data_IF_482652843639
#
_entry.id   IF_482652843639
#
_cell.length_a   1.000
_cell.length_b   1.000
_cell.length_c   1.000
_cell.angle_alpha   90.00
_cell.angle_beta   90.00
_cell.angle_gamma   90.00
#
_symmetry.space_group_name_H-M   'P 1'
#
loop_
_entity.id
_entity.type
_entity.pdbx_description
1 polymer ?
#
# COMPACT_ATOMS: atom_id res chain seq x y z
N UNK A 1 19.95 5.03 2.33
CA UNK A 1 20.11 6.09 3.59
C UNK A 1 19.07 5.07 4.13
N UNK A 2 17.66 5.80 4.38
CA UNK A 2 16.99 5.33 5.40
C UNK A 2 16.54 3.89 5.29
N UNK A 3 16.80 2.81 4.09
CA UNK A 3 16.87 1.49 4.75
C UNK A 3 17.86 0.98 5.54
N UNK A 4 19.30 1.73 5.41
CA UNK A 4 20.23 1.08 6.17
C UNK A 4 20.00 1.68 7.78
N UNK A 5 19.54 2.95 7.71
CA UNK A 5 19.04 3.29 9.15
C UNK A 5 18.21 2.83 9.64
N UNK A 6 16.78 2.48 9.45
CA UNK A 6 16.01 1.37 10.05
C UNK A 6 16.77 0.58 10.04
N UNK A 7 17.52 -0.50 9.31
CA UNK A 7 18.47 -1.98 9.82
C UNK A 7 18.57 -1.74 11.18
N UNK A 8 19.39 -0.50 10.74
CA UNK A 8 20.90 -0.37 12.18
C UNK A 8 19.75 -0.28 13.69
N UNK A 9 19.09 0.89 13.56
CA UNK A 9 18.00 1.14 14.40
C UNK A 9 17.15 0.32 14.90
N UNK A 10 17.24 -0.76 14.26
CA UNK A 10 15.87 -1.56 14.58
C UNK A 10 15.68 -2.47 16.26
N UNK A 11 16.49 -2.50 16.81
CA UNK A 11 16.37 -2.64 18.52
C UNK A 11 15.62 -1.43 18.89
N UNK A 12 16.09 -0.37 18.48
CA UNK A 12 15.89 1.07 19.10
C UNK A 12 14.43 1.06 19.02
N UNK A 13 13.93 0.61 17.50
CA UNK A 13 12.08 0.80 17.11
C UNK A 13 11.46 -0.27 17.78
N UNK A 14 12.14 -1.37 17.63
CA UNK A 14 11.46 -2.53 18.53
C UNK A 14 11.51 -2.58 20.17
N UNK A 15 12.20 -2.08 20.41
CA UNK A 15 11.53 -1.73 22.38
C UNK A 15 11.65 -0.69 22.53
N UNK A 16 11.98 0.40 22.58
CA UNK A 16 11.63 1.90 22.61
C UNK A 16 10.42 2.32 22.12
N UNK A 17 9.90 2.24 20.47
CA UNK A 17 8.69 2.42 20.12
C UNK A 17 7.53 1.56 20.17
N UNK A 18 8.03 0.43 19.94
CA UNK A 18 7.00 -0.76 19.69
C UNK A 18 6.34 -1.57 21.16
N UNK A 19 7.87 -1.77 22.13
CA UNK A 19 7.37 -1.93 23.18
C UNK A 19 7.56 -3.72 23.11
N UNK A 20 7.76 -4.28 22.23
CA UNK A 20 7.76 -5.14 21.40
C UNK A 20 9.24 -6.38 20.89
N UNK A 21 9.85 -6.58 21.79
CA UNK A 21 11.77 -7.36 21.13
C UNK A 21 11.35 -8.28 20.24
N UNK A 22 10.20 -9.04 20.11
CA UNK A 22 10.11 -9.76 19.27
C UNK A 22 9.60 -9.26 17.81
N UNK A 23 9.67 -7.93 17.58
CA UNK A 23 9.17 -7.48 16.29
C UNK A 23 10.52 -6.56 15.83
N UNK A 24 11.79 -6.37 16.31
CA UNK A 24 13.38 -6.34 15.87
C UNK A 24 13.65 -7.18 14.38
N UNK A 25 13.57 -8.69 14.41
CA UNK A 25 13.70 -9.53 12.95
C UNK A 25 12.69 -8.99 12.29
N UNK A 26 11.77 -8.48 12.40
CA UNK A 26 10.74 -8.35 10.97
C UNK A 26 10.74 -6.82 10.62
N UNK A 27 11.48 -6.06 11.42
CA UNK A 27 11.94 -4.45 10.83
C UNK A 27 13.21 -4.64 10.24
N UNK A 28 14.09 -5.50 10.54
CA UNK A 28 15.08 -5.80 9.43
C UNK A 28 15.21 -6.31 8.12
N UNK A 29 14.13 -7.29 8.52
CA UNK A 29 13.69 -7.68 7.24
C UNK A 29 13.09 -6.86 6.22
N UNK A 30 12.22 -5.92 6.86
CA UNK A 30 11.61 -5.09 6.33
C UNK A 30 12.28 -4.25 5.69
N UNK A 31 13.32 -3.70 6.67
CA UNK A 31 14.00 -2.97 5.96
C UNK A 31 15.38 -3.01 4.49
N UNK A 32 14.96 -4.26 4.45
CA UNK A 32 16.22 -5.11 3.62
C UNK A 32 14.83 -5.15 2.51
N UNK A 33 13.52 -4.86 2.31
CA UNK A 33 13.13 -5.02 1.47
C UNK A 33 12.62 -3.63 0.55
N UNK A 34 13.35 -2.20 1.12
CA UNK A 34 13.01 -0.78 0.47
C UNK A 34 13.70 -0.59 -1.02
N UNK A 35 15.18 -1.22 -0.68
CA UNK A 35 15.99 -0.99 -2.18
C UNK A 35 15.42 -1.30 -3.12
N UNK A 36 14.92 -2.60 -3.00
CA UNK A 36 13.71 -3.72 -4.23
C UNK A 36 12.95 -2.43 -4.50
N UNK A 37 11.83 -2.25 -3.50
CA UNK A 37 10.56 -1.27 -3.67
C UNK A 37 10.95 0.33 -4.24
N UNK A 38 11.75 0.35 -3.69
CA UNK A 38 12.13 1.68 -4.38
C UNK A 38 12.61 2.04 -6.06
N UNK A 39 13.50 0.97 -6.49
CA UNK A 39 13.92 0.09 -7.88
C UNK A 39 12.43 0.41 -8.59
N UNK A 40 11.37 -0.60 -7.55
CA UNK A 40 10.24 -0.91 -8.66
C UNK A 40 9.27 0.06 -8.54
N UNK A 41 9.26 1.09 -7.82
CA UNK A 41 8.31 2.19 -7.81
C UNK A 41 8.83 3.27 -8.73
N UNK A 42 10.43 3.77 -8.80
CA UNK A 42 11.19 4.29 -10.05
C UNK A 42 10.48 3.86 -11.12
N UNK A 43 10.68 2.34 -11.63
CA UNK A 43 10.48 2.09 -12.97
C UNK A 43 8.74 2.31 -13.08
N UNK A 44 8.37 2.37 -12.47
CA UNK A 44 6.61 2.59 -12.81
C UNK A 44 6.11 3.61 -12.71
N UNK A 45 6.85 4.79 -12.51
CA UNK A 45 6.93 5.81 -12.11
C UNK A 45 6.95 6.47 -13.81
N UNK A 46 8.22 5.79 -13.98
CA UNK A 46 8.88 6.20 -15.32
C UNK A 46 7.81 5.76 -16.42
N UNK A 47 7.22 4.53 -16.12
CA UNK A 47 5.98 3.98 -17.56
C UNK A 47 5.13 4.97 -17.54
N UNK A 48 4.30 5.18 -15.81
CA UNK A 48 3.37 6.05 -16.11
C UNK A 48 3.56 7.29 -16.49
N UNK A 49 4.78 7.98 -16.37
CA UNK A 49 4.78 9.29 -17.16
C UNK A 49 5.01 9.16 -18.89
N UNK A 50 5.80 8.22 -19.07
CA UNK A 50 5.25 7.81 -20.71
C UNK A 50 3.61 7.02 -21.00
N UNK A 51 2.76 7.39 -20.05
CA UNK A 51 1.37 6.60 -20.15
C UNK A 51 1.19 5.43 -20.91
N UNK A 52 1.82 4.64 -20.47
CA UNK A 52 2.10 3.74 -20.38
C UNK A 52 1.54 2.26 -19.21
N UNK A 53 0.16 3.15 -18.68
CA UNK A 53 0.06 2.35 -17.82
C UNK A 53 -0.40 0.68 -17.37
N UNK A 54 -0.28 0.33 -18.37
CA UNK A 54 -0.45 -1.19 -18.67
C UNK A 54 0.99 -2.04 -17.65
N UNK A 55 1.80 -1.52 -17.75
CA UNK A 55 3.27 -1.84 -17.38
C UNK A 55 3.09 -1.93 -15.21
N UNK A 56 2.62 -0.74 -14.63
CA UNK A 56 2.61 -0.60 -13.59
C UNK A 56 1.69 -1.29 -13.22
N UNK A 57 0.51 -1.99 -13.64
CA UNK A 57 -0.92 -2.69 -13.23
C UNK A 57 -0.26 -3.84 -13.31
N UNK A 58 0.17 -4.48 -14.54
CA UNK A 58 1.16 -5.84 -14.26
C UNK A 58 2.19 -6.41 -13.71
N UNK A 59 2.60 -5.08 -13.11
CA UNK A 59 4.02 -5.52 -11.87
C UNK A 59 3.47 -5.62 -10.72
N UNK A 60 2.66 -4.58 -10.41
CA UNK A 60 1.51 -4.95 -8.95
C UNK A 60 0.95 -6.06 -9.24
N UNK A 61 -0.13 -6.78 -10.21
CA UNK A 61 -0.38 -7.74 -10.32
C UNK A 61 0.48 -9.04 -9.38
N UNK A 62 1.54 -8.62 -10.58
CA UNK A 62 2.53 -10.01 -10.47
C UNK A 62 3.07 -9.77 -8.91
N UNK A 63 3.24 -8.73 -8.54
CA UNK A 63 3.75 -8.39 -6.62
C UNK A 63 2.55 -9.20 -5.71
N UNK A 64 1.36 -8.67 -6.10
CA UNK A 64 0.11 -9.30 -5.37
C UNK A 64 0.02 -10.90 -5.46
N UNK A 65 0.30 -11.34 -6.53
CA UNK A 65 0.72 -13.35 -6.84
C UNK A 65 1.73 -13.91 -6.17
N UNK A 66 3.01 -13.00 -6.01
CA UNK A 66 3.93 -13.71 -5.70
C UNK A 66 4.00 -13.83 -4.34
N UNK A 67 3.12 -12.34 -3.26
CA UNK A 67 2.98 -12.41 -2.31
C UNK A 67 1.89 -13.55 -1.24
N UNK A 68 0.77 -13.20 -2.18
CA UNK A 68 0.12 -14.77 -1.85
C UNK A 68 0.68 -16.00 -2.01
N UNK A 69 1.27 -16.22 -3.04
CA UNK A 69 1.92 -17.48 -3.29
C UNK A 69 3.18 -17.45 -2.17
N UNK A 70 3.79 -16.80 -2.38
CA UNK A 70 4.77 -17.48 -1.03
C UNK A 70 4.70 -17.10 0.36
N UNK A 71 3.79 -16.65 0.85
CA UNK A 71 2.84 -16.48 1.91
C UNK A 71 2.46 -17.95 2.17
N UNK A 72 1.57 -18.59 1.06
CA UNK A 72 0.86 -19.83 1.31
C UNK A 72 2.03 -20.58 1.70
N UNK A 73 2.92 -20.89 0.42
CA UNK A 73 3.81 -21.82 0.72
C UNK A 73 5.36 -22.13 1.95
N UNK A 74 5.57 -20.53 2.26
CA UNK A 74 6.28 -20.36 3.40
C UNK A 74 5.23 -21.25 4.78
N UNK A 75 4.13 -20.78 4.83
CA UNK A 75 3.18 -21.27 5.78
C UNK A 75 2.81 -22.72 5.98
N UNK A 76 2.84 -23.57 4.71
CA UNK A 76 2.76 -25.19 4.36
C UNK A 76 3.83 -25.12 4.99
N UNK A 77 5.22 -24.54 4.98
CA UNK A 77 6.71 -25.79 5.01
C UNK A 77 6.65 -25.56 6.58
N UNK A 78 6.25 -23.95 7.10
CA UNK A 78 6.36 -24.50 8.59
C UNK A 78 5.13 -25.28 9.22
N UNK A 79 3.96 -25.31 8.63
CA UNK A 79 3.26 -26.60 8.76
C UNK A 79 3.78 -27.89 9.01
N UNK A 80 4.44 -28.47 7.56
CA UNK A 80 4.88 -29.81 7.51
C UNK A 80 6.15 -29.65 8.08
N UNK A 81 7.16 -28.54 8.86
CA UNK A 81 8.01 -29.11 9.91
C UNK A 81 7.53 -28.72 11.29
N UNK A 82 6.31 -28.04 11.78
CA UNK A 82 5.90 -27.94 12.82
C UNK A 82 6.53 -26.77 13.55
N UNK A 83 7.30 -25.72 12.61
CA UNK A 83 7.56 -24.39 13.67
C UNK A 83 6.60 -23.69 13.51
N UNK A 84 6.40 -22.69 14.80
CA UNK A 84 5.26 -22.07 14.63
C UNK A 84 4.89 -20.77 13.82
N UNK A 85 3.65 -20.65 13.56
CA UNK A 85 3.42 -19.99 12.50
C UNK A 85 3.09 -17.63 13.51
N UNK A 86 4.40 -17.38 12.43
CA UNK A 86 4.27 -16.27 13.46
C UNK A 86 4.05 -15.24 11.98
N UNK A 87 3.89 -13.67 12.37
CA UNK A 87 3.86 -12.64 11.04
C UNK A 87 5.17 -12.35 10.39
N UNK A 88 6.38 -13.12 11.13
CA UNK A 88 7.58 -13.37 10.09
C UNK A 88 7.29 -13.47 8.59
N UNK A 89 6.24 -14.68 8.16
CA UNK A 89 5.83 -15.41 7.26
C UNK A 89 5.31 -14.42 6.20
N UNK A 90 4.63 -13.49 6.99
CA UNK A 90 3.62 -12.83 6.04
C UNK A 90 5.15 -11.73 5.65
N UNK A 91 5.95 -11.03 6.29
CA UNK A 91 6.43 -10.30 5.97
C UNK A 91 7.79 -10.41 4.92
N UNK A 92 8.18 -12.45 5.58
CA UNK A 92 9.18 -12.77 4.38
C UNK A 92 7.98 -13.10 2.50
N UNK A 93 6.87 -12.91 3.10
CA UNK A 93 6.39 -12.99 1.71
C UNK A 93 6.05 -11.42 0.89
N UNK A 94 5.96 -10.26 1.86
CA UNK A 94 6.44 -9.36 1.60
C UNK A 94 7.39 -8.99 0.47
N UNK A 95 8.70 -9.36 1.26
CA UNK A 95 10.02 -8.85 0.77
C UNK A 95 10.45 -10.17 -0.48
N UNK A 96 9.80 -11.46 -0.61
CA UNK A 96 10.20 -11.69 -1.47
C UNK A 96 9.19 -11.54 -2.61
N UNK A 97 7.89 -11.09 -2.59
CA UNK A 97 7.31 -10.05 -3.14
C UNK A 97 7.69 -8.87 -4.14
N UNK A 98 8.28 -7.89 -3.55
CA UNK A 98 9.11 -6.53 -3.66
C UNK A 98 10.76 -7.16 -4.77
N UNK A 99 11.24 -8.27 -4.61
CA UNK A 99 12.15 -9.05 -5.18
C UNK A 99 11.78 -9.34 -6.65
N UNK A 100 10.97 -9.87 -6.43
CA UNK A 100 9.99 -10.23 -7.94
C UNK A 100 9.94 -9.43 -8.52
N UNK A 101 9.29 -8.21 -7.93
CA UNK A 101 8.63 -6.91 -8.46
C UNK A 101 10.20 -6.20 -9.01
N UNK A 102 11.22 -5.80 -8.36
CA UNK A 102 12.22 -4.95 -8.72
C UNK A 102 12.40 -5.98 -10.18
N UNK A 103 12.83 -7.64 -9.77
CA UNK A 103 13.68 -8.44 -10.40
C UNK A 103 12.98 -8.22 -12.31
N UNK A 104 11.44 -8.07 -12.44
CA UNK A 104 10.99 -7.93 -13.60
C UNK A 104 10.95 -6.57 -14.31
N UNK A 105 10.99 -5.82 -13.54
CA UNK A 105 11.11 -3.99 -13.37
C UNK A 105 12.59 -3.60 -14.44
N UNK A 106 13.63 -4.50 -13.76
CA UNK A 106 15.02 -4.36 -13.99
C UNK A 106 15.43 -5.25 -15.62
N UNK A 107 14.60 -6.17 -15.18
CA UNK A 107 14.22 -7.10 -16.90
C UNK A 107 13.53 -6.57 -17.98
N UNK A 108 12.07 -6.22 -17.56
CA UNK A 108 11.70 -5.23 -18.36
C UNK A 108 12.51 -3.98 -19.15
N UNK A 109 13.08 -3.49 -18.27
CA UNK A 109 13.93 -1.83 -18.38
C UNK A 109 15.51 -2.33 -19.63
N UNK A 110 16.04 -3.73 -19.28
CA UNK A 110 16.96 -4.32 -19.51
C UNK A 110 16.67 -4.66 -20.91
N UNK A 111 15.77 -5.43 -21.66
CA UNK A 111 14.86 -5.85 -22.49
C UNK A 111 14.56 -4.36 -23.26
N UNK A 112 14.35 -3.58 -23.12
CA UNK A 112 13.69 -2.19 -23.63
C UNK A 112 14.22 -1.17 -24.06
N UNK A 113 16.14 -1.74 -24.25
CA UNK A 113 16.71 -0.78 -24.70
C UNK A 113 16.59 0.68 -25.23
N UNK A 114 15.62 0.82 -25.83
CA UNK A 114 15.51 1.86 -26.60
C UNK A 114 15.13 3.10 -25.29
N UNK A 115 15.69 2.86 -24.29
CA UNK A 115 15.69 3.78 -23.48
C UNK A 115 17.25 4.98 -23.96
N UNK A 116 17.03 5.35 -25.04
CA UNK A 116 17.73 6.49 -25.58
C UNK A 116 18.60 7.36 -24.44
N UNK A 117 20.05 7.16 -24.91
CA UNK A 117 20.74 7.85 -23.26
C UNK A 117 20.72 9.59 -24.37
N UNK A 118 19.82 10.05 -23.91
CA UNK A 118 19.95 11.18 -24.31
C UNK A 118 20.54 12.22 -23.25
N UNK A 119 21.51 12.67 -23.25
CA UNK A 119 22.48 13.34 -22.40
C UNK A 119 21.57 14.30 -22.01
N UNK A 120 21.66 14.70 -20.59
CA UNK A 120 21.00 15.31 -19.63
C UNK A 120 21.64 16.29 -19.57
N UNK A 121 21.10 17.42 -20.15
CA UNK A 121 21.46 18.84 -20.17
C UNK A 121 21.69 19.53 -19.20
N UNK A 122 22.17 20.05 -17.88
CA UNK A 122 22.18 20.61 -16.54
C UNK A 122 21.36 19.36 -15.74
N UNK A 123 21.96 18.55 -15.25
CA UNK A 123 21.18 17.11 -14.49
C UNK A 123 21.41 18.30 -13.40
N UNK A 124 21.73 18.75 -12.54
CA UNK A 124 21.60 19.71 -11.32
C UNK A 124 20.36 20.46 -11.29
N UNK A 125 20.39 20.58 -12.50
CA UNK A 125 19.09 22.01 -12.07
C UNK A 125 17.50 21.03 -12.47
N UNK A 126 17.65 20.02 -13.44
CA UNK A 126 16.45 19.27 -13.12
C UNK A 126 16.29 18.64 -11.74
N UNK A 127 17.29 18.35 -10.97
CA UNK A 127 17.26 17.63 -9.34
C UNK A 127 16.85 18.64 -8.47
N UNK A 128 17.35 20.31 -8.44
CA UNK A 128 16.61 21.39 -7.77
C UNK A 128 15.10 21.34 -8.40
N UNK A 129 15.03 21.39 -9.61
CA UNK A 129 13.20 21.44 -10.09
C UNK A 129 12.46 20.22 -9.05
N UNK A 130 12.65 19.15 -9.09
CA UNK A 130 12.53 17.96 -8.56
C UNK A 130 12.53 17.72 -7.42
N UNK A 131 13.37 18.03 -6.79
CA UNK A 131 13.72 18.54 -5.43
C UNK A 131 12.42 19.43 -4.26
N UNK A 132 12.19 20.53 -5.42
CA UNK A 132 11.37 21.58 -4.82
C UNK A 132 9.79 21.05 -5.08
N UNK A 133 9.57 20.16 -5.95
CA UNK A 133 8.08 19.54 -6.10
C UNK A 133 8.10 18.48 -5.08
N UNK A 134 9.00 17.57 -4.48
CA UNK A 134 9.19 16.51 -4.00
C UNK A 134 8.93 16.73 -2.81
N UNK A 135 9.55 17.85 -2.07
CA UNK A 135 9.68 18.24 -0.91
C UNK A 135 8.45 18.54 -0.03
N UNK A 136 7.69 19.24 -0.67
CA UNK A 136 6.35 19.00 0.03
C UNK A 136 5.35 18.10 -0.11
N UNK A 137 5.22 17.56 -1.57
CA UNK A 137 4.86 15.93 -0.96
C UNK A 137 5.41 15.17 -0.35
N UNK A 138 6.66 15.12 -0.15
CA UNK A 138 7.34 14.16 1.04
C UNK A 138 6.27 14.62 2.42
N UNK A 139 6.52 16.03 2.95
CA UNK A 139 5.83 16.49 4.04
C UNK A 139 4.66 16.26 4.46
N UNK A 140 3.84 16.03 3.30
CA UNK A 140 2.20 16.29 3.41
C UNK A 140 2.13 14.38 3.79
N UNK A 141 3.14 13.64 3.24
CA UNK A 141 3.35 12.20 3.42
C UNK A 141 3.23 11.84 4.52
N UNK A 142 4.77 12.35 5.17
CA UNK A 142 5.17 12.24 6.25
C UNK A 142 3.71 12.53 7.82
N UNK A 143 3.49 13.73 7.20
CA UNK A 143 2.20 13.99 7.88
C UNK A 143 1.08 13.22 8.41
N UNK A 144 0.71 13.11 7.05
CA UNK A 144 -0.28 11.40 7.06
C UNK A 144 0.24 10.46 7.71
N UNK A 145 1.40 9.92 7.61
CA UNK A 145 1.93 8.95 8.13
C UNK A 145 1.80 8.37 9.60
N UNK A 146 2.55 10.20 10.34
CA UNK A 146 2.43 10.31 12.04
C UNK A 146 1.13 10.29 12.10
N UNK A 147 -0.22 10.91 11.59
CA UNK A 147 -1.90 10.58 12.13
C UNK A 147 -1.80 9.69 12.23
N UNK A 148 -1.37 8.71 11.02
CA UNK A 148 -2.05 7.17 11.11
C UNK A 148 -1.75 6.04 11.86
N UNK A 149 -0.09 6.79 12.54
CA UNK A 149 0.39 6.21 13.68
C UNK A 149 -0.01 6.85 14.96
N UNK A 150 -0.50 7.70 15.41
CA UNK A 150 -1.36 8.66 16.62
C UNK A 150 -2.76 7.34 16.21
N UNK A 151 -3.62 7.51 15.14
CA UNK A 151 -4.45 6.57 15.13
C UNK A 151 -4.47 5.22 15.56
N UNK A 152 -3.23 4.28 15.17
CA UNK A 152 -3.22 3.09 15.50
C UNK A 152 -3.05 2.80 16.94
N UNK A 153 -2.37 4.08 17.97
CA UNK A 153 -2.03 4.03 19.41
C UNK A 153 -3.80 3.95 19.78
N UNK A 154 -4.29 5.64 19.49
CA UNK A 154 -5.34 6.50 20.12
C UNK A 154 -6.85 5.36 20.32
N UNK A 155 -7.20 5.15 19.15
CA UNK A 155 -8.13 3.97 18.97
C UNK A 155 -8.17 3.27 20.13
N UNK A 156 -7.30 2.29 19.84
CA UNK A 156 -7.73 1.01 20.94
C UNK A 156 -7.57 1.49 22.35
N UNK A 157 -6.42 2.23 22.87
CA UNK A 157 -6.63 3.37 23.75
C UNK A 157 -7.96 3.79 24.79
N UNK A 158 -8.58 4.78 23.50
CA UNK A 158 -9.93 5.24 23.59
C UNK A 158 -11.27 4.12 24.40
N UNK A 159 -11.17 2.99 23.43
CA UNK A 159 -12.12 1.88 23.51
C UNK A 159 -12.07 0.80 24.64
N UNK A 160 -10.46 1.45 25.78
CA UNK A 160 -10.15 0.78 26.49
C UNK A 160 -10.54 1.65 27.82
N UNK A 161 -11.01 2.84 27.22
CA UNK A 161 -10.94 3.68 28.79
C UNK A 161 -12.56 3.83 28.54
N UNK A 162 -13.13 3.37 27.72
CA UNK A 162 -14.34 3.12 27.51
C UNK A 162 -15.26 1.76 28.01
N UNK A 163 -14.05 0.80 28.71
CA UNK A 163 -14.61 -0.09 29.73
C UNK A 163 -14.21 -1.13 29.05
N UNK A 164 -13.29 -1.42 27.78
CA UNK A 164 -13.20 -2.72 26.73
C UNK A 164 -11.91 -3.27 27.32
N UNK A 165 -11.87 -4.86 27.65
CA UNK A 165 -10.49 -5.20 28.07
C UNK A 165 -9.68 -4.51 27.07
N UNK A 166 -8.02 -5.03 26.94
CA UNK A 166 -6.96 -4.75 26.19
C UNK A 166 -7.55 -5.79 24.79
N UNK A 167 -7.68 -6.84 25.21
CA UNK A 167 -8.22 -7.84 23.77
C UNK A 167 -8.97 -7.18 23.33
N UNK A 168 -10.39 -6.89 23.91
CA UNK A 168 -11.60 -6.48 23.34
C UNK A 168 -11.29 -5.24 22.02
N UNK A 169 -11.07 -4.64 22.87
CA UNK A 169 -10.19 -3.15 22.34
C UNK A 169 -9.31 -3.74 20.64
N UNK A 170 -8.22 -4.59 20.89
CA UNK A 170 -7.36 -4.69 19.67
C UNK A 170 -8.44 -5.67 18.73
N UNK A 171 -9.52 -6.36 19.08
CA UNK A 171 -10.36 -7.36 18.61
C UNK A 171 -10.97 -6.26 17.81
N UNK A 172 -11.59 -5.51 18.02
CA UNK A 172 -12.69 -4.50 17.84
C UNK A 172 -12.40 -3.45 16.47
N UNK A 173 -10.97 -3.46 17.09
CA UNK A 173 -10.10 -2.15 16.17
C UNK A 173 -9.54 -2.56 14.78
N UNK A 174 -9.00 -4.54 14.97
CA UNK A 174 -8.84 -5.01 14.15
C UNK A 174 -9.74 -5.30 13.04
N UNK A 175 -11.09 -5.50 13.46
CA UNK A 175 -12.10 -5.86 12.41
C UNK A 175 -12.50 -4.53 11.58
N UNK A 176 -12.38 -3.67 12.60
CA UNK A 176 -12.37 -2.32 11.84
C UNK A 176 -11.62 -1.58 10.91
N UNK A 177 -10.35 -1.72 10.91
CA UNK A 177 -9.17 -1.90 9.94
C UNK A 177 -9.51 -3.06 8.92
N UNK A 178 -9.02 -3.71 9.56
CA UNK A 178 -8.66 -5.02 8.53
C UNK A 178 -10.16 -5.27 7.80
N UNK A 179 -11.17 -4.95 8.11
CA UNK A 179 -12.54 -5.92 7.48
C UNK A 179 -13.38 -4.19 7.08
N UNK A 180 -13.71 -3.38 8.06
CA UNK A 180 -14.98 -2.29 7.57
C UNK A 180 -14.11 -1.40 6.57
N UNK A 181 -13.35 -0.58 7.20
CA UNK A 181 -12.68 0.22 6.64
C UNK A 181 -12.57 -0.38 4.81
N UNK A 182 -11.46 -1.25 4.82
CA UNK A 182 -11.21 -1.21 3.11
C UNK A 182 -12.47 -1.55 2.44
N UNK A 183 -13.53 -2.36 2.83
CA UNK A 183 -14.97 -1.96 2.04
C UNK A 183 -15.29 -0.99 2.13
N UNK A 184 -15.73 0.17 2.89
CA UNK A 184 -15.91 1.38 2.44
C UNK A 184 -15.21 2.29 1.87
N UNK A 185 -13.92 2.08 2.12
CA UNK A 185 -12.87 2.65 1.40
C UNK A 185 -13.05 2.21 -0.32
N UNK A 186 -13.34 0.84 -0.67
CA UNK A 186 -13.14 0.50 -1.56
C UNK A 186 -13.76 1.50 -3.21
N UNK A 187 -14.74 2.45 -3.04
CA UNK A 187 -14.57 3.85 -3.94
C UNK A 187 -13.47 4.29 -4.04
N UNK A 188 -13.42 4.66 -3.34
CA UNK A 188 -11.76 5.97 -3.23
C UNK A 188 -11.20 5.61 -3.68
N UNK A 189 -10.37 3.98 -3.90
CA UNK A 189 -9.40 3.10 -4.63
C UNK A 189 -9.54 3.48 -5.66
N UNK A 190 -10.65 2.87 -6.37
CA UNK A 190 -11.25 2.99 -7.65
C UNK A 190 -11.15 4.75 -8.61
N UNK A 191 -11.55 5.51 -7.51
CA UNK A 191 -11.21 7.22 -7.63
C UNK A 191 -9.55 7.59 -7.95
N UNK A 192 -8.89 6.94 -7.03
CA UNK A 192 -7.31 7.50 -6.79
C UNK A 192 -6.89 6.96 -8.04
N UNK A 193 -7.19 5.36 -8.57
CA UNK A 193 -6.72 5.27 -9.68
C UNK A 193 -6.80 5.92 -11.37
N UNK A 194 -8.08 5.85 -11.19
CA UNK A 194 -7.89 7.32 -12.47
C UNK A 194 -7.34 8.21 -12.48
N UNK A 195 -7.49 9.32 -11.03
CA UNK A 195 -5.75 10.31 -10.68
C UNK A 195 -4.93 10.31 -10.71
N UNK A 196 -4.41 8.70 -11.12
CA UNK A 196 -3.32 8.57 -11.34
C UNK A 196 -2.83 8.46 -12.56
N UNK A 197 -3.99 7.66 -13.50
CA UNK A 197 -3.87 7.65 -14.78
C UNK A 197 -4.13 8.97 -15.71
N UNK A 198 -4.72 9.81 -14.68
CA UNK A 198 -4.93 11.21 -16.05
C UNK A 198 -4.05 11.94 -15.72
N UNK A 199 -3.28 12.22 -14.26
CA UNK A 199 -2.56 13.30 -14.11
C UNK A 199 -1.04 13.17 -15.23
N UNK A 200 -0.47 12.19 -15.70
CA UNK A 200 0.39 12.24 -17.17
C UNK A 200 -0.21 12.93 -18.24
N UNK A 201 -1.67 12.71 -18.46
CA UNK A 201 -2.61 13.17 -19.97
C UNK A 201 -2.89 14.81 -19.52
N UNK A 202 -3.15 14.60 -17.93
CA UNK A 202 -3.86 16.42 -17.65
C UNK A 202 -2.21 17.35 -18.04
N UNK A 203 -0.72 16.74 -17.74
CA UNK A 203 0.33 17.93 -17.48
C UNK A 203 0.25 17.86 -18.73
N UNK A 204 0.13 16.99 -20.00
CA UNK A 204 0.69 17.46 -21.38
C UNK A 204 -0.60 18.49 -21.98
N UNK A 205 -1.85 18.19 -21.84
CA UNK A 205 -2.54 19.15 -22.21
C UNK A 205 -2.53 20.42 -21.66
N UNK A 206 -2.00 20.73 -20.81
CA UNK A 206 -1.94 22.03 -19.71
C UNK A 206 -0.59 21.96 -20.65
N UNK A 207 0.39 21.55 -21.18
CA UNK A 207 1.36 22.41 -21.32
C UNK A 207 1.18 22.49 -23.39
N UNK A 208 0.31 21.95 -23.63
CA UNK A 208 0.05 22.53 -24.96
C UNK A 208 -1.27 23.42 -24.96
N UNK A 209 -1.71 23.87 -23.79
CA UNK A 209 -2.37 25.11 -23.69
C UNK A 209 -4.38 24.81 -24.10
N UNK A 210 -4.56 23.18 -24.41
CA UNK A 210 -5.65 23.08 -24.28
C UNK A 210 -6.35 22.89 -22.83
N UNK A 211 -7.05 24.02 -22.81
CA UNK A 211 -7.69 24.13 -21.12
C UNK A 211 -9.37 23.72 -21.53
N UNK A 212 -9.55 23.44 -22.73
CA UNK A 212 -11.32 23.16 -23.14
C UNK A 212 -11.08 21.87 -22.73
N UNK A 213 -9.86 21.21 -23.48
CA UNK A 213 -9.92 19.67 -23.12
C UNK A 213 -9.81 19.44 -21.57
N UNK A 214 -8.92 19.96 -21.43
CA UNK A 214 -8.93 19.26 -19.59
C UNK A 214 -10.33 19.84 -18.57
N UNK A 215 -10.52 20.59 -19.11
CA UNK A 215 -12.17 21.32 -18.53
C UNK A 215 -13.45 19.68 -18.55
N UNK A 216 -13.13 19.23 -19.95
CA UNK A 216 -13.97 18.47 -19.95
C UNK A 216 -13.51 17.10 -19.67
N UNK A 217 -12.44 16.13 -19.64
CA UNK A 217 -12.20 15.46 -18.67
C UNK A 217 -12.52 15.63 -17.38
N UNK A 218 -11.85 16.61 -16.63
CA UNK A 218 -12.21 16.93 -15.19
C UNK A 218 -13.62 16.63 -15.31
N UNK A 219 -14.51 17.56 -15.66
CA UNK A 219 -15.81 17.12 -15.06
C UNK A 219 -16.30 16.15 -15.64
N UNK A 220 -15.88 15.09 -16.76
CA UNK A 220 -16.70 13.88 -17.02
C UNK A 220 -16.02 12.85 -15.38
N UNK A 221 -14.34 13.26 -15.52
CA UNK A 221 -14.20 12.56 -14.15
C UNK A 221 -14.85 12.72 -12.92
N UNK A 222 -15.03 13.91 -11.91
CA UNK A 222 -15.70 14.04 -11.53
C UNK A 222 -17.18 13.61 -11.08
N UNK A 223 -18.07 13.81 -12.37
CA UNK A 223 -19.33 13.16 -12.56
C UNK A 223 -19.05 11.44 -12.23
N UNK A 224 -18.10 11.00 -12.93
CA UNK A 224 -18.26 9.64 -12.87
C UNK A 224 -17.97 9.21 -11.56
N UNK A 225 -16.62 9.89 -10.79
CA UNK A 225 -16.64 9.73 -9.31
C UNK A 225 -17.64 9.98 -8.05
N UNK A 226 -18.45 11.04 -8.41
CA UNK A 226 -20.14 11.56 -7.50
C UNK A 226 -20.87 10.45 -7.99
N UNK A 227 -21.26 9.80 -9.11
CA UNK A 227 -21.87 8.79 -9.46
C UNK A 227 -21.71 7.10 -9.05
N UNK A 228 -20.22 6.78 -9.47
CA UNK A 228 -19.50 5.96 -8.32
C UNK A 228 -19.75 6.14 -6.62
N UNK A 229 -19.29 6.99 -6.03
CA UNK A 229 -19.78 6.97 -4.74
C UNK A 229 -21.08 7.21 -4.17
N UNK A 230 -22.40 8.13 -5.11
CA UNK A 230 -23.58 7.71 -4.66
C UNK A 230 -24.08 6.03 -5.21
N UNK A 231 -23.91 5.47 -5.95
CA UNK A 231 -23.86 4.18 -6.27
C UNK A 231 -23.73 3.13 -4.72
N UNK A 232 -22.31 3.20 -4.56
CA UNK A 232 -21.81 2.86 -3.20
C UNK A 232 -22.36 2.99 -2.01
N UNK A 233 -22.72 4.45 -1.92
CA UNK A 233 -23.15 4.77 -0.65
C UNK A 233 -24.74 4.33 -0.40
N UNK A 234 -25.44 4.37 -1.73
CA UNK A 234 -26.80 3.67 -1.59
C UNK A 234 -26.75 1.83 -1.30
N UNK A 235 -25.67 1.63 -2.21
CA UNK A 235 -25.16 -0.17 -1.36
C UNK A 235 -25.17 -0.24 -0.28
N UNK A 236 -24.55 0.22 0.17
CA UNK A 236 -23.76 0.69 2.03
C UNK A 236 -25.06 0.72 2.98
N UNK A 237 -25.81 1.98 2.56
CA UNK A 237 -27.17 1.91 3.22
C UNK A 237 -27.99 1.04 3.27
N UNK A 238 -28.52 0.57 1.87
CA UNK A 238 -29.51 -0.80 1.75
C UNK A 238 -29.10 -2.10 2.42
N UNK A 239 -27.78 -2.64 1.62
CA UNK A 239 -26.99 -3.53 2.12
C UNK A 239 -25.94 -3.55 3.35
N UNK A 240 -25.84 -2.88 3.47
CA UNK A 240 -24.59 -3.09 4.85
C UNK A 240 -24.95 -3.81 6.20
N UNK A 241 -26.07 -4.41 6.62
CA UNK A 241 -26.35 -5.41 7.02
C UNK A 241 -25.94 -6.70 6.61
N UNK A 242 -26.28 -7.04 5.30
CA UNK A 242 -26.03 -8.11 4.48
C UNK A 242 -24.18 -8.31 4.17
N UNK A 243 -23.34 -7.29 3.69
CA UNK A 243 -22.23 -6.84 3.22
C UNK A 243 -21.65 -7.43 5.22
N UNK A 244 -22.41 -6.85 6.41
CA UNK A 244 -21.71 -6.96 7.61
C UNK A 244 -21.49 -8.03 8.01
N UNK A 245 -22.42 -8.95 7.70
CA UNK A 245 -23.25 -10.14 7.70
C UNK A 245 -22.13 -11.40 7.68
N UNK A 246 -21.31 -11.15 6.06
CA UNK A 246 -20.60 -12.35 5.54
C UNK A 246 -19.11 -12.65 6.25
N UNK A 247 -18.08 -11.41 6.26
CA UNK A 247 -16.77 -11.46 7.29
C UNK A 247 -17.55 -12.07 8.74
N UNK A 248 -18.09 -11.55 9.19
CA UNK A 248 -18.31 -11.68 10.66
C UNK A 248 -18.87 -13.11 10.75
N UNK A 249 -19.64 -13.72 10.23
CA UNK A 249 -19.88 -15.42 10.17
C UNK A 249 -19.02 -15.90 9.68
N UNK A 250 -18.09 -15.47 8.82
CA UNK A 250 -16.71 -16.53 8.90
C UNK A 250 -15.93 -16.06 9.74
N UNK A 251 -15.53 -15.05 10.65
CA UNK A 251 -15.01 -15.11 12.10
C UNK A 251 -15.69 -16.05 13.54
N UNK A 252 -16.70 -15.99 12.88
CA UNK A 252 -17.34 -16.92 14.40
C UNK A 252 -17.23 -18.14 14.11
N UNK A 253 -17.54 -18.68 13.08
CA UNK A 253 -16.78 -20.07 12.45
C UNK A 253 -15.26 -20.52 12.81
N UNK A 254 -14.43 -19.82 12.39
CA UNK A 254 -12.63 -19.91 13.10
C UNK A 254 -13.12 -19.68 14.54
N UNK A 255 -13.39 -19.12 15.36
CA UNK A 255 -13.54 -19.08 16.75
C UNK A 255 -13.86 -20.69 17.29
N UNK A 256 -15.45 -21.01 16.73
CA UNK A 256 -15.79 -22.69 17.15
C UNK A 256 -14.52 -23.31 16.88
N UNK A 257 -13.94 -23.38 16.05
CA UNK A 257 -12.89 -24.53 15.36
C UNK A 257 -11.76 -24.43 16.71
N UNK A 258 -11.36 -23.46 16.74
CA UNK A 258 -10.24 -23.38 17.84
C UNK A 258 -10.33 -23.01 19.36
N UNK A 259 -12.12 -23.49 19.64
CA UNK A 259 -12.44 -24.62 20.97
C UNK A 259 -12.66 -25.63 20.92
N UNK A 260 -12.82 -26.46 19.80
CA UNK A 260 -12.69 -27.92 20.03
C UNK A 260 -11.26 -28.46 19.67
N UNK A 261 -9.90 -28.33 20.15
CA UNK A 261 -8.95 -28.75 19.71
C UNK A 261 -8.51 -27.87 21.45
#
# INVERSE_FOLDING_TARGET
IAAWSIFTFSDFFAVQILKEPATESLIRLLALSFPFASVHLCVNSYYLGLKKASFPAATQILEQVVRIFSTCLLWQICLSRNIAVTAMIAVAGSFLSELAAALCSFICVSLNSSVSSHHIEKPVQKISEIGHMALPLTLNRLLLSVLAAIEVVLIPQCLRMYGLSPSEALSLYGVFTGMALPCILFPSTVTSSASVILMPSVAEMQALGHRKKIRYITRTTCTACILLGSLCTTFFYFGGNFAGTIPVSYTHLRAHETELH
#
